data_IF_659818857070
#
_entry.id   IF_659818857070
#
_cell.length_a   1.000
_cell.length_b   1.000
_cell.length_c   1.000
_cell.angle_alpha   90.00
_cell.angle_beta   90.00
_cell.angle_gamma   90.00
#
_symmetry.space_group_name_H-M   'P 1'
#
loop_
_entity.id
_entity.type
_entity.pdbx_description
1 polymer ?
#
# COMPACT_ATOMS: atom_id res chain seq x y z
N UNK A 1 -31.84 26.94 -6.81
CA UNK A 1 -31.82 25.73 -5.73
C UNK A 1 -30.40 25.79 -5.34
N UNK A 2 -29.54 26.62 -4.46
CA UNK A 2 -28.33 26.57 -3.92
C UNK A 2 -27.82 25.21 -3.94
N UNK A 3 -26.93 24.29 -4.79
CA UNK A 3 -25.86 23.48 -4.55
C UNK A 3 -25.22 23.76 -3.30
N UNK A 4 -25.64 22.87 -2.11
CA UNK A 4 -24.92 22.45 -1.15
C UNK A 4 -23.94 21.96 -1.36
N UNK A 5 -22.26 22.50 -1.66
CA UNK A 5 -21.35 21.68 -1.47
C UNK A 5 -20.91 21.31 -0.09
N UNK A 6 -21.49 19.98 -0.50
CA UNK A 6 -21.00 18.83 0.86
C UNK A 6 -19.36 19.02 0.95
N UNK A 7 -19.09 19.40 1.96
CA UNK A 7 -17.77 19.44 3.09
C UNK A 7 -17.92 17.93 2.97
N UNK A 8 -17.32 17.29 2.10
CA UNK A 8 -16.31 16.01 1.93
C UNK A 8 -15.50 16.16 3.01
N UNK A 9 -15.86 15.05 4.84
CA UNK A 9 -14.66 14.95 5.73
C UNK A 9 -13.17 14.55 4.70
N UNK A 10 -12.12 14.58 5.47
CA UNK A 10 -10.90 14.31 4.31
C UNK A 10 -11.29 12.69 4.87
N UNK A 11 -11.41 12.08 3.43
CA UNK A 11 -10.97 10.37 4.15
C UNK A 11 -9.74 10.37 4.86
N UNK A 12 -9.59 9.14 5.46
CA UNK A 12 -8.01 9.08 6.11
C UNK A 12 -7.19 8.37 5.31
N UNK A 13 -6.13 8.99 4.94
CA UNK A 13 -5.10 8.61 3.86
C UNK A 13 -3.96 8.11 4.75
N UNK A 14 -3.19 7.01 3.57
CA UNK A 14 -2.03 6.57 4.41
C UNK A 14 -0.80 7.19 3.19
N UNK A 15 0.24 7.95 3.65
CA UNK A 15 1.31 8.53 2.86
C UNK A 15 2.32 6.94 2.72
N UNK A 16 2.79 6.90 2.13
CA UNK A 16 3.32 6.00 1.82
C UNK A 16 5.08 6.43 0.84
N UNK A 17 6.01 6.55 1.52
CA UNK A 17 7.55 7.42 1.35
C UNK A 17 8.44 6.61 0.96
N UNK A 18 9.26 6.61 0.08
CA UNK A 18 10.59 5.44 -0.54
C UNK A 18 11.50 6.48 -0.52
N UNK A 19 12.08 6.76 1.01
CA UNK A 19 13.48 7.58 0.84
C UNK A 19 13.85 9.07 0.62
N UNK A 20 14.83 9.66 0.49
CA UNK A 20 14.98 11.02 1.09
C UNK A 20 14.74 11.84 -0.17
N UNK A 21 13.80 11.63 -1.69
CA UNK A 21 14.18 12.60 -2.97
C UNK A 21 13.05 13.26 -2.96
N UNK A 22 12.43 14.47 -2.41
CA UNK A 22 11.48 15.34 -3.33
C UNK A 22 10.21 15.13 -4.03
N UNK A 23 9.77 14.14 -4.41
CA UNK A 23 9.18 13.87 -5.03
C UNK A 23 7.69 12.16 -4.97
N UNK A 24 7.85 11.37 -4.29
CA UNK A 24 7.95 10.32 -3.50
C UNK A 24 6.98 9.83 -2.83
N UNK A 25 5.75 10.84 -2.61
CA UNK A 25 4.57 10.42 -1.30
C UNK A 25 3.55 10.03 -2.34
N UNK A 26 3.09 8.52 -2.54
CA UNK A 26 1.99 7.86 -2.75
C UNK A 26 0.87 7.48 -1.58
N UNK A 27 -0.07 8.46 -1.88
CA UNK A 27 -1.72 8.56 -1.20
C UNK A 27 -2.44 7.34 -1.18
N UNK A 28 -2.64 6.27 -0.09
CA UNK A 28 -3.55 5.56 -0.48
C UNK A 28 -4.67 5.49 0.75
N UNK A 29 -6.21 6.03 0.49
CA UNK A 29 -7.36 6.01 1.28
C UNK A 29 -7.19 4.58 2.01
N UNK A 30 -7.33 4.17 3.58
CA UNK A 30 -7.34 3.27 3.94
C UNK A 30 -8.36 2.38 3.84
N UNK A 31 -9.37 2.58 3.19
CA UNK A 31 -10.27 1.75 2.68
C UNK A 31 -10.07 0.89 1.49
N UNK A 32 -9.11 1.43 0.54
CA UNK A 32 -8.42 0.78 -0.10
C UNK A 32 -7.49 -0.03 0.22
N UNK A 33 -6.64 -0.03 1.17
CA UNK A 33 -5.44 -0.53 1.43
C UNK A 33 -6.32 -1.70 2.25
N UNK A 34 -7.10 -1.73 2.95
CA UNK A 34 -8.42 -3.17 3.39
C UNK A 34 -8.78 -3.60 2.38
N UNK A 35 -9.29 -3.09 1.53
CA UNK A 35 -9.93 -4.02 0.31
C UNK A 35 -9.06 -4.99 -0.30
N UNK A 36 -7.68 -4.41 -0.43
CA UNK A 36 -6.58 -4.86 -0.59
C UNK A 36 -6.10 -6.06 -0.38
N UNK A 37 -6.00 -6.29 1.30
CA UNK A 37 -6.14 -7.03 2.40
C UNK A 37 -7.23 -8.21 1.79
N UNK A 38 -8.20 -8.25 1.39
CA UNK A 38 -9.08 -8.91 1.39
C UNK A 38 -9.13 -9.66 -0.09
N UNK A 39 -7.77 -9.22 -1.00
CA UNK A 39 -7.77 -9.92 -2.05
C UNK A 39 -6.59 -10.36 -1.88
N UNK A 40 -5.45 -10.14 -1.37
CA UNK A 40 -4.59 -10.62 -0.57
C UNK A 40 -4.60 -12.19 0.09
N UNK A 41 -5.82 -12.23 1.20
CA UNK A 41 -6.04 -13.24 1.80
C UNK A 41 -6.50 -14.33 0.57
N UNK A 42 -7.22 -13.89 -0.49
CA UNK A 42 -8.01 -14.57 -0.98
C UNK A 42 -6.98 -15.38 -2.38
N UNK A 43 -6.38 -14.51 -2.83
CA UNK A 43 -5.20 -14.86 -4.16
C UNK A 43 -3.38 -15.11 -3.72
N UNK A 44 -3.13 -14.78 -2.38
CA UNK A 44 -1.69 -15.36 -2.24
C UNK A 44 -1.99 -16.69 -1.17
N UNK A 45 -0.79 -17.56 -1.18
CA UNK A 45 -0.63 -18.95 -0.15
C UNK A 45 -0.36 -17.94 0.73
N UNK A 46 -1.50 -19.26 1.78
CA UNK A 46 -1.20 -18.94 3.26
C UNK A 46 -0.16 -18.54 3.92
N UNK A 47 1.12 -19.71 3.61
CA UNK A 47 2.18 -19.11 3.88
C UNK A 47 3.06 -18.32 3.86
N UNK A 48 2.35 -17.53 3.10
CA UNK A 48 3.14 -16.17 1.95
C UNK A 48 2.36 -14.93 2.47
N UNK A 49 1.29 -15.24 2.96
CA UNK A 49 0.49 -13.89 2.96
C UNK A 49 0.50 -13.11 3.90
N UNK A 50 0.58 -13.63 5.14
CA UNK A 50 0.86 -13.40 6.85
C UNK A 50 1.07 -11.34 6.66
N UNK A 51 2.71 -11.28 6.39
CA UNK A 51 3.48 -10.17 6.60
C UNK A 51 2.60 -8.94 5.75
N UNK A 52 2.39 -9.22 4.49
CA UNK A 52 1.19 -8.32 3.94
C UNK A 52 -0.19 -8.25 3.87
N UNK A 53 -1.05 -9.09 4.46
CA UNK A 53 -1.97 -8.91 5.02
C UNK A 53 -2.05 -8.17 6.43
N UNK A 54 -1.17 -8.50 7.24
CA UNK A 54 -1.17 -7.74 8.64
C UNK A 54 -0.57 -5.77 8.03
N UNK A 55 -0.16 -5.82 7.38
CA UNK A 55 0.76 -4.45 6.81
C UNK A 55 -0.81 -3.89 6.69
N UNK A 56 -1.28 -4.51 5.20
CA UNK A 56 -2.84 -4.04 4.69
C UNK A 56 -3.77 -4.02 5.66
N UNK A 57 -4.41 -4.30 6.85
CA UNK A 57 -5.46 -4.15 7.75
C UNK A 57 -5.01 -3.58 8.92
N UNK A 58 -3.38 -3.30 9.21
CA UNK A 58 -2.99 -2.10 10.11
C UNK A 58 -1.99 -1.57 9.75
N UNK A 59 -2.54 -0.48 8.33
CA UNK A 59 -0.91 0.29 7.96
C UNK A 59 -0.95 1.43 8.48
N UNK A 60 -1.34 1.84 9.97
CA UNK A 60 -0.67 2.65 11.34
C UNK A 60 0.14 2.24 11.73
N UNK A 61 0.68 0.61 11.54
CA UNK A 61 1.88 -0.07 12.37
C UNK A 61 2.54 -0.63 11.65
N UNK A 62 2.89 0.15 10.85
CA UNK A 62 3.14 0.21 9.39
C UNK A 62 4.83 0.73 9.51
N UNK A 63 4.92 1.81 10.00
CA UNK A 63 5.94 2.67 10.64
C UNK A 63 7.25 2.67 9.39
N UNK A 64 7.96 2.51 9.81
CA UNK A 64 9.51 2.41 9.09
C UNK A 64 9.94 0.85 8.68
N UNK A 65 9.92 0.21 7.60
CA UNK A 65 10.06 -0.47 7.64
C UNK A 65 11.75 -0.78 6.77
N UNK A 66 12.66 -1.75 7.22
CA UNK A 66 13.84 -1.73 6.47
C UNK A 66 13.66 -2.41 5.11
N UNK A 67 14.90 -2.06 4.45
CA UNK A 67 14.68 -2.23 2.94
C UNK A 67 14.62 -3.52 2.67
N UNK A 68 15.22 -4.50 3.08
CA UNK A 68 15.27 -6.24 3.04
C UNK A 68 13.29 -6.23 2.77
N UNK A 69 13.19 -5.87 3.93
CA UNK A 69 11.46 -6.08 4.26
C UNK A 69 10.13 -5.21 3.23
N UNK A 70 11.07 -4.52 2.86
CA UNK A 70 9.92 -3.91 2.06
C UNK A 70 10.62 -4.68 0.56
N UNK A 71 11.72 -4.90 0.33
CA UNK A 71 11.78 -5.90 -1.11
C UNK A 71 10.83 -6.98 -1.08
N UNK A 72 10.53 -7.64 -0.04
CA UNK A 72 9.69 -9.22 0.04
C UNK A 72 8.80 -8.61 0.20
N UNK A 73 7.60 -7.75 0.57
CA UNK A 73 6.61 -7.29 0.40
C UNK A 73 6.18 -6.39 -0.77
N UNK A 74 7.38 -6.12 -1.89
CA UNK A 74 7.33 -5.78 -3.01
C UNK A 74 7.16 -6.83 -3.84
N UNK A 75 7.15 -7.97 -3.83
CA UNK A 75 7.19 -9.45 -4.39
C UNK A 75 5.64 -9.61 -4.19
N UNK A 76 5.23 -10.06 -3.27
CA UNK A 76 3.66 -10.14 -2.55
C UNK A 76 2.74 -9.02 -3.03
N UNK A 77 3.23 -7.81 -3.23
CA UNK A 77 2.04 -6.81 -3.97
C UNK A 77 2.05 -6.98 -5.28
N UNK A 78 3.47 -7.68 -5.74
CA UNK A 78 3.39 -7.69 -7.80
C UNK A 78 2.87 -8.61 -7.70
N UNK A 79 2.93 -10.06 -7.17
CA UNK A 79 2.09 -10.91 -7.47
C UNK A 79 0.33 -11.06 -7.57
N UNK A 80 0.40 -10.36 -6.41
CA UNK A 80 -1.31 -9.86 -6.09
C UNK A 80 -2.05 -8.91 -7.47
N UNK A 81 -1.13 -8.02 -7.47
CA UNK A 81 -1.36 -7.12 -8.99
C UNK A 81 -1.51 -7.90 -10.25
N UNK A 82 -0.96 -8.66 -10.51
CA UNK A 82 -1.01 -9.51 -11.48
C UNK A 82 -1.77 -10.78 -11.52
N UNK A 83 -2.40 -11.21 -10.09
CA UNK A 83 -3.39 -12.00 -10.26
C UNK A 83 -4.79 -12.25 -10.88
N UNK A 84 -4.97 -12.88 -11.91
CA UNK A 84 -6.35 -12.68 -12.68
C UNK A 84 -7.58 -12.45 -11.90
N UNK A 85 -7.85 -13.19 -10.18
CA UNK A 85 -9.23 -12.33 -9.57
C UNK A 85 -8.89 -10.59 -9.25
N UNK A 86 -7.94 -9.98 -9.13
CA UNK A 86 -8.15 -8.86 -8.78
C UNK A 86 -8.66 -7.83 -9.88
N UNK A 87 -9.26 -7.25 -8.89
CA UNK A 87 -9.74 -6.06 -9.98
C UNK A 87 -8.79 -5.31 -10.55
N UNK A 88 -9.30 -4.37 -11.96
CA UNK A 88 -7.95 -3.77 -12.54
C UNK A 88 -7.59 -2.67 -11.25
N UNK A 89 -8.69 -1.96 -11.18
CA UNK A 89 -8.20 -0.74 -9.71
C UNK A 89 -7.57 -0.99 -8.75
N UNK A 90 -7.77 -2.16 -8.24
CA UNK A 90 -7.05 -2.78 -6.91
C UNK A 90 -5.75 -3.25 -7.24
N UNK A 91 -5.64 -3.67 -8.72
CA UNK A 91 -4.26 -4.30 -9.43
C UNK A 91 -3.28 -3.21 -9.37
N UNK A 92 -3.93 -2.16 -9.91
CA UNK A 92 -2.97 -0.29 -10.13
C UNK A 92 -2.55 -0.14 -8.57
N UNK A 93 -3.10 -0.20 -7.54
CA UNK A 93 -3.01 -0.11 -6.45
C UNK A 93 -1.98 -1.08 -6.14
N UNK A 94 -2.24 -2.46 -5.93
CA UNK A 94 -0.90 -2.97 -5.68
C UNK A 94 0.15 -3.26 -6.05
N UNK A 95 0.32 -2.69 -7.20
CA UNK A 95 1.53 -2.39 -8.42
C UNK A 95 2.35 -0.84 -8.27
N UNK A 96 1.39 0.03 -8.08
CA UNK A 96 2.05 1.40 -7.06
C UNK A 96 2.59 1.04 -6.19
N UNK A 97 1.81 0.55 -5.06
CA UNK A 97 2.44 0.10 -3.52
C UNK A 97 3.97 -0.98 -3.76
N UNK A 98 3.87 -1.68 -4.62
CA UNK A 98 4.67 -2.58 -5.07
C UNK A 98 6.36 -1.76 -5.68
N UNK A 99 6.03 -0.60 -6.24
CA UNK A 99 6.95 0.15 -7.23
C UNK A 99 7.76 1.04 -6.10
N UNK A 100 6.63 1.36 -5.23
CA UNK A 100 7.52 2.14 -4.27
C UNK A 100 8.12 1.51 -3.07
N UNK A 101 7.72 0.47 -2.67
CA UNK A 101 8.58 -0.88 -1.78
C UNK A 101 10.12 -1.28 -2.73
N UNK A 102 9.88 -1.44 -3.73
CA UNK A 102 10.81 -2.04 -4.86
C UNK A 102 11.95 -0.75 -4.28
N UNK A 103 11.49 0.47 -4.89
CA UNK A 103 12.61 1.76 -5.11
C UNK A 103 13.30 1.89 -3.78
N UNK A 104 12.63 1.68 -2.49
CA UNK A 104 12.75 1.77 -0.96
C UNK A 104 14.05 0.55 -0.92
N UNK A 105 13.97 -0.47 -1.42
CA UNK A 105 14.38 -1.71 -1.16
C UNK A 105 15.85 -1.46 -2.23
N UNK A 106 15.81 -1.27 -3.37
CA UNK A 106 16.71 -1.00 -4.25
C UNK A 106 17.86 0.16 -3.98
N UNK A 107 17.05 1.41 -3.25
CA UNK A 107 17.82 2.53 -3.08
C UNK A 107 18.55 2.08 -1.13
N UNK A 108 17.89 1.33 -0.97
CA UNK A 108 19.09 0.43 0.64
C UNK A 108 18.26 1.63 1.50
N UNK A 109 17.10 2.00 1.14
CA UNK A 109 16.55 3.05 2.38
C UNK A 109 15.18 2.31 2.76
N UNK A 110 14.88 2.61 4.12
CA UNK A 110 13.65 2.55 4.66
C UNK A 110 12.12 3.09 3.78
N UNK A 111 11.32 1.79 3.79
CA UNK A 111 9.74 2.22 3.56
C UNK A 111 9.34 2.52 4.56
N UNK A 112 8.62 3.88 4.04
CA UNK A 112 7.97 4.71 5.83
C UNK A 112 6.22 4.66 5.18
N UNK A 113 5.67 4.44 6.29
CA UNK A 113 4.10 4.60 6.23
C UNK A 113 3.75 4.79 7.62
N UNK A 114 2.90 6.64 6.92
CA UNK A 114 2.24 7.39 7.70
C UNK A 114 0.98 7.80 7.97
N UNK A 115 0.31 8.02 8.57
CA UNK A 115 -1.07 8.81 8.45
C UNK A 115 -0.70 10.27 8.04
N UNK A 116 -1.94 10.61 6.98
CA UNK A 116 -2.13 11.84 6.66
C UNK A 116 -2.64 12.48 7.56
N UNK A 117 -2.22 13.39 8.51
CA UNK A 117 -2.86 13.89 10.00
C UNK A 117 -3.83 15.66 9.07
#
# INVERSE_FOLDING_TARGET
MPRKHAIVDAEPHMVVSHGADFFGQDRHPLKLLASLAGYAEGCLSRDERGPLVLLLTNPEDGGAMPPSQAGEIAQLLLKLARHRFVKAGAAAHARALADAAARAAEAGEPWEWHRDS
#
